data_IF_689160999995
#
_entry.id   IF_689160999995
#
_cell.length_a   1.000
_cell.length_b   1.000
_cell.length_c   1.000
_cell.angle_alpha   90.00
_cell.angle_beta   90.00
_cell.angle_gamma   90.00
#
_symmetry.space_group_name_H-M   'P 1'
#
loop_
_entity.id
_entity.type
_entity.pdbx_description
1 polymer ?
#
# COMPACT_ATOMS: atom_id res chain seq x y z
N UNK A 1 -17.98 2.42 0.88
CA UNK A 1 -18.20 2.24 2.35
C UNK A 1 -17.12 2.42 2.97
N UNK A 2 -16.33 3.02 3.34
CA UNK A 2 -15.00 3.77 3.92
C UNK A 2 -14.83 2.64 5.29
N UNK A 3 -13.69 2.41 5.66
CA UNK A 3 -13.49 1.49 7.11
C UNK A 3 -11.97 2.28 7.13
N UNK A 4 -11.78 2.38 8.21
CA UNK A 4 -10.74 2.79 8.70
C UNK A 4 -9.67 2.04 8.76
N UNK A 5 -8.15 2.51 8.57
CA UNK A 5 -6.99 1.81 8.06
C UNK A 5 -6.88 1.11 9.37
N UNK A 6 -6.72 0.00 9.42
CA UNK A 6 -5.99 -0.94 10.62
C UNK A 6 -3.93 -1.39 10.29
N UNK A 7 -3.30 -1.36 11.61
CA UNK A 7 -2.17 -1.40 11.70
C UNK A 7 -1.74 -2.52 12.45
N UNK A 8 -1.04 -3.26 11.85
CA UNK A 8 -0.60 -4.32 12.59
C UNK A 8 1.06 -4.56 12.66
N UNK A 9 1.64 -5.11 14.12
CA UNK A 9 3.02 -4.74 14.12
C UNK A 9 3.35 -6.09 14.10
N UNK A 10 4.89 -6.61 14.25
CA UNK A 10 5.40 -7.80 14.92
C UNK A 10 4.75 -8.00 16.25
N UNK A 11 4.65 -9.58 16.37
CA UNK A 11 4.04 -10.14 17.81
C UNK A 11 5.26 -11.39 18.06
N UNK A 12 5.86 -11.81 17.04
CA UNK A 12 6.71 -13.29 16.74
C UNK A 12 7.42 -13.19 15.53
N UNK A 13 8.66 -13.79 15.68
CA UNK A 13 9.62 -14.63 14.55
C UNK A 13 9.36 -15.51 13.97
N UNK A 14 8.90 -14.91 12.54
CA UNK A 14 8.27 -16.39 11.86
C UNK A 14 9.02 -17.01 10.96
N UNK A 15 9.84 -16.64 10.06
CA UNK A 15 10.96 -16.96 9.11
C UNK A 15 11.94 -16.52 8.66
N UNK A 16 13.20 -16.52 8.81
CA UNK A 16 14.26 -16.10 8.08
C UNK A 16 15.49 -17.26 7.50
N UNK A 17 16.27 -16.26 6.62
CA UNK A 17 17.32 -16.55 6.10
C UNK A 17 17.98 -15.18 6.12
N UNK A 18 19.93 -15.97 5.87
CA UNK A 18 20.76 -15.39 6.32
C UNK A 18 21.09 -14.96 7.41
N UNK A 19 22.08 -14.11 8.19
CA UNK A 19 22.35 -13.20 9.13
C UNK A 19 21.36 -12.19 9.58
N UNK A 20 21.16 -12.00 10.38
CA UNK A 20 20.29 -10.94 11.01
C UNK A 20 20.60 -10.71 12.57
N UNK A 21 21.57 -9.62 13.02
CA UNK A 21 22.03 -9.12 14.00
C UNK A 21 21.21 -8.45 14.55
N UNK A 22 21.03 -8.55 16.30
CA UNK A 22 20.03 -7.89 16.98
C UNK A 22 20.85 -6.80 17.81
N UNK A 23 20.36 -5.48 17.93
CA UNK A 23 20.95 -4.58 18.84
C UNK A 23 19.70 -3.96 19.61
N UNK A 24 19.44 -4.00 21.32
CA UNK A 24 20.62 -4.43 21.66
C UNK A 24 20.59 -6.21 21.69
N UNK A 25 21.85 -6.94 22.38
CA UNK A 25 21.47 -8.19 22.05
C UNK A 25 20.47 -9.06 22.58
N UNK A 26 19.81 -8.10 23.55
CA UNK A 26 18.70 -8.88 24.66
C UNK A 26 17.89 -7.95 24.40
N UNK A 27 16.10 -8.15 24.25
CA UNK A 27 16.03 -9.97 24.10
C UNK A 27 16.46 -10.47 22.27
N UNK A 28 17.58 -11.58 22.15
CA UNK A 28 17.99 -11.98 21.16
C UNK A 28 16.94 -12.14 20.13
N UNK A 29 15.33 -11.98 20.27
CA UNK A 29 14.34 -11.82 18.70
C UNK A 29 14.18 -10.77 18.50
N UNK A 30 14.37 -10.63 16.88
CA UNK A 30 14.05 -10.04 16.00
C UNK A 30 12.78 -9.21 16.20
N UNK A 31 11.70 -9.89 16.10
CA UNK A 31 10.54 -9.16 16.18
C UNK A 31 10.52 -7.72 17.42
N UNK A 32 10.96 -8.17 18.87
CA UNK A 32 11.00 -6.82 19.58
C UNK A 32 12.41 -5.89 19.25
N UNK A 33 12.82 -5.88 18.33
CA UNK A 33 13.61 -4.52 17.95
C UNK A 33 13.10 -4.05 16.39
N UNK A 34 12.18 -4.27 16.10
CA UNK A 34 11.07 -3.51 14.83
C UNK A 34 9.53 -3.52 15.30
N UNK A 35 9.50 -2.81 16.76
CA UNK A 35 8.05 -2.24 17.24
C UNK A 35 7.88 -1.37 16.68
N UNK A 36 8.81 -0.25 17.04
CA UNK A 36 8.87 1.36 17.25
C UNK A 36 10.08 1.81 16.62
N UNK A 37 9.99 3.03 15.88
CA UNK A 37 11.25 3.74 15.87
C UNK A 37 11.80 4.68 16.84
N UNK A 38 12.66 4.61 17.26
CA UNK A 38 13.14 4.60 18.48
C UNK A 38 14.69 5.41 18.08
N UNK A 39 15.59 5.47 16.73
CA UNK A 39 16.77 5.64 16.57
C UNK A 39 17.50 4.29 16.58
N UNK A 40 18.85 4.20 17.16
CA UNK A 40 19.90 3.57 17.64
C UNK A 40 19.48 2.75 18.76
N UNK A 41 18.30 2.40 19.90
CA UNK A 41 17.70 2.03 20.91
C UNK A 41 17.62 0.54 20.36
N UNK A 42 16.47 0.19 19.30
CA UNK A 42 16.47 -1.10 18.70
C UNK A 42 16.28 -0.70 17.52
N UNK A 43 17.16 -2.25 16.87
CA UNK A 43 17.04 -2.53 15.82
C UNK A 43 18.07 -3.98 15.66
N UNK A 44 17.09 -4.35 13.45
CA UNK A 44 17.98 -6.04 13.25
C UNK A 44 18.87 -5.13 12.32
N UNK A 45 19.78 -5.56 12.09
CA UNK A 45 21.16 -5.31 10.79
C UNK A 45 21.01 -6.53 10.04
N UNK A 46 21.27 -6.26 8.85
CA UNK A 46 22.13 -7.30 7.80
C UNK A 46 23.02 -6.98 7.29
N UNK A 47 24.00 -7.67 7.15
CA UNK A 47 25.36 -7.40 6.25
C UNK A 47 25.63 -8.33 5.17
N UNK A 48 24.35 -9.01 4.79
CA UNK A 48 24.61 -9.85 3.45
C UNK A 48 23.01 -9.90 3.16
N UNK A 49 22.98 -10.66 1.96
CA UNK A 49 21.67 -11.04 2.12
C UNK A 49 21.00 -12.11 2.90
N UNK A 50 20.08 -11.52 3.08
CA UNK A 50 19.29 -12.09 4.24
C UNK A 50 18.05 -11.30 4.23
N UNK A 51 16.58 -12.48 4.52
CA UNK A 51 15.50 -12.01 5.03
C UNK A 51 14.74 -12.29 6.08
N UNK A 52 13.85 -11.83 6.85
CA UNK A 52 13.33 -12.36 7.93
C UNK A 52 11.70 -11.63 7.91
N UNK A 53 10.80 -12.09 7.97
CA UNK A 53 9.43 -12.46 7.96
C UNK A 53 8.89 -12.84 9.56
N UNK A 54 7.86 -11.70 10.15
CA UNK A 54 7.14 -11.91 11.09
C UNK A 54 5.40 -11.97 11.66
N UNK A 55 5.34 -13.18 12.17
CA UNK A 55 3.82 -13.20 12.75
C UNK A 55 3.39 -11.56 12.91
N UNK A 56 2.12 -11.51 12.94
CA UNK A 56 0.82 -10.39 13.60
C UNK A 56 -0.70 -11.51 13.72
N UNK A 57 -0.86 -10.36 15.10
CA UNK A 57 -2.38 -11.15 15.17
C UNK A 57 -2.94 -10.48 13.77
N UNK A 58 -4.46 -11.38 13.51
CA UNK A 58 -5.17 -11.06 11.88
C UNK A 58 -5.64 -9.75 12.22
N UNK A 59 -6.40 -9.48 10.99
CA UNK A 59 -6.43 -7.98 10.59
C UNK A 59 -8.04 -7.94 11.10
N UNK A 60 -9.02 -7.13 11.15
CA UNK A 60 -10.42 -7.82 11.54
C UNK A 60 -11.27 -6.73 10.89
N UNK A 61 -11.17 -6.57 9.50
CA UNK A 61 -11.88 -5.33 8.34
C UNK A 61 -13.08 -5.98 8.15
N UNK A 62 -13.85 -4.95 8.13
CA UNK A 62 -15.59 -5.46 8.14
C UNK A 62 -15.57 -6.17 6.84
N UNK A 63 -16.81 -7.41 6.90
CA UNK A 63 -17.35 -7.87 6.01
C UNK A 63 -17.44 -7.81 4.85
N UNK A 64 -17.67 -6.42 4.30
CA UNK A 64 -18.27 -5.75 3.03
C UNK A 64 -16.94 -4.94 2.63
N UNK A 65 -16.04 -4.95 3.50
CA UNK A 65 -14.58 -4.26 2.39
C UNK A 65 -14.56 -4.69 1.35
N UNK A 66 -14.26 -3.80 0.39
CA UNK A 66 -13.94 -3.65 -1.11
C UNK A 66 -12.60 -2.96 -1.21
N UNK A 67 -12.03 -2.96 -2.38
CA UNK A 67 -10.64 -2.93 -3.07
C UNK A 67 -9.91 -2.25 -1.41
N UNK A 68 -9.50 -3.67 -1.34
CA UNK A 68 -8.39 -3.46 -0.05
C UNK A 68 -6.47 -3.45 -0.82
N UNK A 69 -6.21 -2.33 0.20
CA UNK A 69 -4.64 -2.53 -0.09
C UNK A 69 -4.11 -2.96 1.24
N UNK A 70 -2.80 -3.57 0.96
CA UNK A 70 -1.78 -3.95 2.04
C UNK A 70 -0.66 -2.97 1.81
N UNK A 71 -0.16 -2.62 3.34
CA UNK A 71 1.24 -1.58 3.35
C UNK A 71 1.79 -1.99 3.79
N UNK A 72 2.97 -2.35 3.68
CA UNK A 72 4.15 -2.44 4.85
C UNK A 72 5.32 -1.21 4.31
N UNK A 73 5.59 -0.66 5.98
CA UNK A 73 6.07 0.45 6.08
C UNK A 73 6.98 -0.10 6.75
N UNK A 74 8.42 0.30 6.70
CA UNK A 74 9.79 -0.16 7.31
C UNK A 74 10.49 1.49 7.60
N UNK A 75 10.78 1.48 8.86
CA UNK A 75 12.00 2.28 9.03
C UNK A 75 13.22 1.83 8.91
N UNK A 76 13.91 2.43 8.23
CA UNK A 76 15.16 1.31 7.61
C UNK A 76 16.78 2.47 7.74
N UNK A 77 17.86 2.49 7.37
CA UNK A 77 18.57 3.40 7.76
C UNK A 77 20.32 2.24 7.26
N UNK A 78 20.71 2.94 5.79
CA UNK A 78 22.14 2.77 5.48
C UNK A 78 22.83 3.89 6.43
N UNK A 79 23.33 3.73 7.05
CA UNK A 79 24.45 4.54 7.90
C UNK A 79 26.08 4.36 7.27
N UNK A 80 26.67 4.05 5.91
CA UNK A 80 28.24 4.28 5.68
C UNK A 80 27.68 4.80 4.02
N UNK A 81 28.97 4.81 3.64
CA UNK A 81 28.99 4.66 2.28
C UNK A 81 29.01 3.67 1.15
N UNK A 82 28.07 3.83 0.13
CA UNK A 82 27.55 2.54 -0.89
C UNK A 82 26.07 2.64 -0.82
N UNK A 83 25.38 1.20 -1.65
CA UNK A 83 24.06 1.36 -1.85
C UNK A 83 23.63 0.17 -1.23
N UNK A 84 22.39 -0.13 -0.59
CA UNK A 84 22.14 -1.34 -0.65
C UNK A 84 20.53 -1.25 -1.09
N UNK A 85 20.04 -2.55 -1.56
CA UNK A 85 18.88 -2.74 -1.66
C UNK A 85 17.71 -3.46 -0.39
N UNK A 86 16.95 -3.02 -0.72
CA UNK A 86 15.17 -3.46 0.31
C UNK A 86 14.05 -3.94 -0.40
N UNK A 87 13.74 -4.78 0.16
CA UNK A 87 12.24 -5.58 -0.56
C UNK A 87 11.17 -5.35 0.47
N UNK A 88 10.17 -4.93 0.28
CA UNK A 88 8.84 -5.43 1.56
C UNK A 88 8.34 -6.96 0.79
N UNK A 89 8.23 -8.08 1.91
CA UNK A 89 7.83 -9.47 1.77
C UNK A 89 6.63 -9.94 2.47
N UNK A 90 6.07 -10.71 2.12
CA UNK A 90 4.99 -11.12 2.99
C UNK A 90 4.89 -12.69 2.30
N UNK A 91 4.26 -13.38 3.15
CA UNK A 91 3.72 -15.18 3.03
C UNK A 91 2.71 -15.36 3.30
N UNK A 92 2.48 -16.33 2.22
CA UNK A 92 0.88 -16.85 2.81
C UNK A 92 1.01 -18.65 2.28
N UNK A 93 0.70 -19.44 3.26
CA UNK A 93 1.08 -20.81 3.74
C UNK A 93 2.18 -21.35 3.33
N UNK A 94 3.40 -20.43 3.44
CA UNK A 94 4.74 -20.61 3.28
C UNK A 94 5.38 -20.80 1.72
N UNK A 95 4.43 -19.87 1.30
CA UNK A 95 5.47 -19.00 -0.15
C UNK A 95 4.79 -17.79 0.03
N UNK A 96 6.08 -17.40 -0.49
CA UNK A 96 6.93 -15.87 -0.46
C UNK A 96 6.19 -14.88 -1.94
N UNK A 97 6.12 -13.48 -1.27
CA UNK A 97 6.10 -12.56 -2.12
C UNK A 97 6.70 -11.15 -2.13
N UNK A 98 7.38 -10.67 -2.90
CA UNK A 98 8.10 -9.43 -2.63
C UNK A 98 7.95 -8.12 -3.60
N UNK A 99 8.29 -7.29 -3.08
CA UNK A 99 8.15 -6.09 -3.46
C UNK A 99 9.11 -5.95 -5.15
N UNK A 100 9.95 -4.83 -5.05
CA UNK A 100 10.58 -4.51 -6.27
C UNK A 100 11.62 -3.67 -5.47
N UNK A 101 13.06 -3.78 -5.93
CA UNK A 101 13.91 -3.40 -4.67
C UNK A 101 13.74 -1.82 -4.48
N UNK A 102 13.70 -1.49 -3.13
CA UNK A 102 13.93 0.14 -2.97
C UNK A 102 15.35 0.26 -2.35
N UNK A 103 16.21 1.23 -3.23
CA UNK A 103 17.52 1.41 -2.45
C UNK A 103 17.34 2.10 -1.41
N UNK A 104 18.63 2.06 -0.64
CA UNK A 104 19.04 2.82 0.59
C UNK A 104 20.20 3.36 0.21
N UNK A 105 20.36 4.39 0.58
CA UNK A 105 21.34 5.48 0.21
C UNK A 105 21.91 6.07 2.00
N UNK A 106 22.96 6.57 1.74
CA UNK A 106 23.27 7.31 3.18
C UNK A 106 22.99 7.76 3.94
N UNK A 107 22.34 7.57 4.53
CA UNK A 107 21.60 8.63 5.58
C UNK A 107 21.69 8.84 7.29
N UNK A 108 22.16 9.96 7.86
CA UNK A 108 21.98 10.15 9.45
C UNK A 108 20.75 9.46 9.78
N UNK A 109 19.69 9.31 10.05
CA UNK A 109 18.30 9.00 10.14
C UNK A 109 17.61 7.77 9.59
N UNK A 110 16.47 7.09 10.25
CA UNK A 110 16.34 6.20 9.44
C UNK A 110 15.12 7.44 8.82
N UNK A 111 15.24 6.28 7.73
CA UNK A 111 14.31 6.73 6.39
C UNK A 111 12.43 5.80 6.42
N UNK A 112 11.34 6.08 6.37
CA UNK A 112 10.78 5.35 5.97
C UNK A 112 10.49 4.91 4.62
N UNK A 113 9.71 3.99 4.43
CA UNK A 113 9.84 3.25 2.77
C UNK A 113 8.71 2.15 3.43
N UNK A 114 8.09 2.35 2.21
CA UNK A 114 6.83 1.90 1.98
C UNK A 114 6.50 0.94 1.20
N UNK A 115 6.51 -0.25 0.67
CA UNK A 115 5.97 -1.33 -0.19
C UNK A 115 4.74 -1.98 0.19
N UNK A 116 4.18 -1.76 -1.47
CA UNK A 116 2.58 -1.51 -1.31
C UNK A 116 1.83 -3.41 -2.10
N UNK A 117 1.09 -4.21 -1.52
CA UNK A 117 0.43 -5.09 -2.36
C UNK A 117 -1.01 -4.85 -2.71
N UNK A 118 -1.51 -4.02 -4.07
CA UNK A 118 -2.60 -3.62 -3.86
C UNK A 118 -3.28 -4.73 -4.56
N UNK A 119 -3.27 -5.78 -5.27
CA UNK A 119 -3.78 -7.29 -5.21
C UNK A 119 -2.86 -8.40 -4.53
N UNK A 120 -3.25 -9.53 -4.27
CA UNK A 120 -2.90 -10.90 -3.39
C UNK A 120 -1.74 -11.65 -4.32
N UNK A 121 -0.45 -11.34 -4.07
CA UNK A 121 0.15 -11.66 -5.50
C UNK A 121 0.48 -13.29 -5.21
N UNK A 122 -0.19 -14.09 -4.25
CA UNK A 122 -0.33 -15.63 -4.52
C UNK A 122 -1.53 -15.75 -5.65
N UNK A 123 -1.93 -14.78 -5.90
CA UNK A 123 -3.55 -15.68 -6.35
C UNK A 123 -3.95 -14.43 -7.68
N UNK A 124 -3.07 -13.37 -7.99
CA UNK A 124 -3.33 -12.25 -9.20
C UNK A 124 -4.20 -11.50 -8.61
N UNK A 125 -5.21 -11.68 -7.99
CA UNK A 125 -6.49 -11.00 -7.87
C UNK A 125 -6.29 -10.14 -6.60
N UNK A 126 -7.60 -9.28 -6.54
CA UNK A 126 -7.53 -8.41 -5.08
C UNK A 126 -8.06 -9.18 -3.96
N UNK A 127 -7.47 -7.77 -3.10
CA UNK A 127 -6.99 -8.69 -1.92
C UNK A 127 -8.97 -9.46 -1.00
N UNK A 128 -9.31 -10.31 -0.58
CA UNK A 128 -10.70 -10.59 0.20
C UNK A 128 -10.75 -10.40 1.31
N UNK A 129 -11.61 -9.70 1.90
CA UNK A 129 -11.78 -10.04 4.01
C UNK A 129 -11.45 -11.35 4.06
N UNK A 130 -11.25 -12.06 3.44
CA UNK A 130 -11.19 -13.44 4.32
C UNK A 130 -9.55 -13.67 4.52
N UNK A 131 -9.01 -13.39 3.47
CA UNK A 131 -7.27 -13.58 2.98
C UNK A 131 -6.54 -12.32 4.00
N UNK A 132 -7.10 -11.58 4.01
CA UNK A 132 -6.63 -10.69 4.82
C UNK A 132 -7.45 -10.56 6.99
N UNK A 133 -8.26 -11.21 7.24
CA UNK A 133 -8.54 -11.80 8.64
C UNK A 133 -8.15 -13.16 8.63
N UNK A 134 -7.20 -13.66 8.25
CA UNK A 134 -6.18 -14.84 7.94
C UNK A 134 -7.21 -16.12 7.42
N UNK A 135 -8.37 -15.96 7.22
CA UNK A 135 -8.73 -16.92 6.82
C UNK A 135 -8.70 -17.71 5.21
N UNK A 136 -8.85 -19.52 5.38
CA UNK A 136 -8.40 -19.43 3.63
C UNK A 136 -6.91 -20.09 3.27
N UNK A 137 -6.85 -20.45 2.20
CA UNK A 137 -5.56 -20.96 1.77
C UNK A 137 -4.54 -19.92 1.11
N UNK A 138 -4.46 -18.57 1.17
CA UNK A 138 -4.26 -17.78 0.44
C UNK A 138 -4.15 -16.44 1.46
N UNK A 139 -4.14 -16.57 2.57
CA UNK A 139 -4.16 -15.40 3.72
C UNK A 139 -2.66 -14.77 3.71
N UNK A 140 -2.88 -13.66 4.09
CA UNK A 140 -1.65 -13.04 4.64
C UNK A 140 -1.10 -13.64 5.84
N UNK A 141 -0.12 -14.36 5.97
CA UNK A 141 0.38 -14.68 7.38
C UNK A 141 1.72 -14.39 7.68
N UNK A 142 2.26 -13.71 7.35
CA UNK A 142 3.22 -12.98 7.59
C UNK A 142 3.80 -11.90 6.87
N UNK A 143 4.86 -10.58 7.17
CA UNK A 143 5.26 -9.67 6.33
C UNK A 143 6.51 -9.60 7.01
N UNK A 144 7.34 -9.13 6.54
CA UNK A 144 8.99 -8.71 6.41
C UNK A 144 9.59 -7.91 5.68
N UNK A 145 11.28 -8.33 5.33
CA UNK A 145 11.88 -7.35 4.69
C UNK A 145 12.61 -8.56 4.33
N UNK A 146 13.32 -8.25 2.96
CA UNK A 146 14.19 -9.03 2.66
C UNK A 146 15.42 -7.75 1.90
N UNK A 147 16.57 -7.55 2.65
CA UNK A 147 17.90 -7.28 2.45
C UNK A 147 18.42 -7.78 0.97
N UNK A 148 18.84 -6.69 0.24
CA UNK A 148 19.83 -7.62 -1.22
C UNK A 148 20.79 -6.63 -1.23
N UNK A 149 21.54 -6.67 -1.90
CA UNK A 149 22.98 -6.16 -2.29
C UNK A 149 23.35 -5.02 -1.52
N UNK A 150 23.52 -5.89 -0.25
CA UNK A 150 23.71 -5.03 1.39
C UNK A 150 25.32 -4.25 1.28
N UNK A 151 25.29 -3.46 0.89
CA UNK A 151 26.82 -2.93 1.00
C UNK A 151 27.21 -1.24 0.95
N UNK A 152 26.29 -0.67 2.15
CA UNK A 152 26.41 -1.17 3.53
C UNK A 152 25.65 -1.97 3.99
N UNK A 153 25.88 -2.48 5.68
CA UNK A 153 24.51 -3.09 5.95
C UNK A 153 23.53 -2.04 6.38
N UNK A 154 22.21 -2.96 6.23
CA UNK A 154 20.86 -2.42 6.52
C UNK A 154 20.56 -2.28 7.49
N UNK A 155 20.30 -1.10 8.73
CA UNK A 155 19.51 -1.49 10.08
C UNK A 155 17.75 -1.02 9.52
N UNK A 156 16.94 -1.70 10.44
CA UNK A 156 15.72 -2.12 10.48
C UNK A 156 15.58 -1.77 11.76
N UNK A 157 14.66 -0.58 12.55
CA UNK A 157 14.37 -0.28 13.70
C UNK A 157 12.36 -0.05 14.09
N UNK A 158 11.93 -0.06 12.63
CA UNK A 158 10.69 -0.84 12.52
C UNK A 158 9.93 -1.28 11.61
N UNK A 159 9.42 -1.91 11.93
CA UNK A 159 8.05 -2.71 10.49
C UNK A 159 6.56 -2.29 10.98
N UNK A 160 5.54 -2.64 9.94
CA UNK A 160 4.46 -2.52 10.52
C UNK A 160 3.35 -3.33 9.43
N UNK A 161 2.77 -3.86 9.27
CA UNK A 161 1.64 -4.17 8.25
C UNK A 161 0.48 -2.46 8.35
N UNK A 162 -0.01 -1.80 7.57
CA UNK A 162 -1.12 -1.39 7.43
C UNK A 162 -2.53 -1.62 6.20
N UNK A 163 -3.46 -1.86 6.43
CA UNK A 163 -4.34 -2.12 5.66
C UNK A 163 -5.25 -1.32 5.42
N UNK A 164 -5.75 -0.82 4.68
CA UNK A 164 -7.25 0.24 4.51
C UNK A 164 -7.45 -0.13 2.75
N UNK A 165 -8.75 0.87 3.15
CA UNK A 165 -9.87 0.72 1.73
C UNK A 165 -8.92 1.53 0.46
N UNK A 166 -8.37 1.16 -0.45
CA UNK A 166 -7.98 1.91 -1.98
C UNK A 166 -8.95 2.76 -2.37
N UNK A 167 -11.01 2.43 -1.88
CA UNK A 167 -11.81 3.53 -2.10
C UNK A 167 -12.60 2.96 -3.70
N UNK A 168 -13.33 3.01 -3.43
CA UNK A 168 -14.70 2.26 -4.86
C UNK A 168 -14.17 3.54 -6.17
N UNK A 169 -13.70 2.87 -7.53
CA UNK A 169 -14.25 3.79 -8.59
C UNK A 169 -14.86 2.42 -9.41
N UNK A 170 -15.47 2.92 -10.52
CA UNK A 170 -15.93 2.63 -11.49
C UNK A 170 -15.24 2.64 -12.64
N UNK A 171 -14.74 1.92 -13.24
CA UNK A 171 -13.74 1.42 -14.45
C UNK A 171 -12.27 1.95 -13.92
N UNK A 172 -11.26 2.06 -15.11
CA UNK A 172 -10.58 2.22 -14.90
C UNK A 172 -9.43 3.38 -15.83
N UNK A 173 -8.32 3.50 -15.91
CA UNK A 173 -7.82 4.54 -17.03
C UNK A 173 -7.71 3.67 -18.12
N UNK A 174 -7.12 2.76 -18.23
CA UNK A 174 -7.49 1.49 -19.31
C UNK A 174 -8.96 0.89 -20.11
N UNK A 175 -9.50 1.38 -19.02
CA UNK A 175 -11.21 0.40 -19.23
C UNK A 175 -12.06 2.00 -18.84
N UNK A 176 -12.83 2.58 -19.47
CA UNK A 176 -13.41 4.39 -19.95
C UNK A 176 -14.81 3.63 -19.27
N UNK A 177 -15.58 4.40 -18.81
CA UNK A 177 -16.98 4.24 -18.91
C UNK A 177 -17.38 4.63 -20.07
N UNK A 178 -18.04 3.94 -20.40
CA UNK A 178 -18.83 4.36 -21.65
C UNK A 178 -20.51 4.05 -21.48
N UNK A 179 -21.04 3.86 -20.34
CA UNK A 179 -22.34 3.40 -20.31
C UNK A 179 -23.18 5.05 -19.64
N UNK A 180 -24.87 4.64 -18.84
CA UNK A 180 -25.30 5.33 -18.53
C UNK A 180 -25.37 5.29 -16.81
N UNK A 181 -25.18 6.35 -16.34
CA UNK A 181 -25.65 6.66 -14.61
C UNK A 181 -26.11 7.38 -14.62
N UNK A 182 -28.00 7.33 -13.84
CA UNK A 182 -28.18 8.18 -13.44
C UNK A 182 -28.59 8.16 -12.12
N UNK A 183 -28.04 9.01 -11.49
CA UNK A 183 -28.22 8.98 -9.48
C UNK A 183 -29.80 9.47 -9.48
N UNK A 184 -30.44 9.97 -10.35
CA UNK A 184 -32.06 9.92 -9.58
C UNK A 184 -32.04 11.29 -8.63
N UNK A 185 -31.15 12.18 -8.41
CA UNK A 185 -31.30 12.90 -7.59
C UNK A 185 -30.48 12.75 -6.04
N UNK A 186 -30.32 11.25 -6.34
CA UNK A 186 -29.33 10.73 -4.87
C UNK A 186 -27.94 11.40 -4.83
N UNK A 187 -27.42 11.14 -3.44
CA UNK A 187 -26.02 11.76 -3.06
C UNK A 187 -25.48 10.33 -2.75
N UNK A 188 -24.17 10.82 -3.31
CA UNK A 188 -23.04 9.36 -2.31
C UNK A 188 -22.45 10.38 -1.44
N UNK A 189 -22.77 10.01 0.17
CA UNK A 189 -21.75 10.77 1.04
C UNK A 189 -20.66 9.52 1.76
N UNK A 190 -19.56 10.20 1.88
CA UNK A 190 -18.15 10.36 2.46
C UNK A 190 -17.76 9.01 1.64
N UNK A 191 -17.66 9.57 0.26
CA UNK A 191 -16.42 8.49 -0.76
C UNK A 191 -15.29 8.54 -0.14
N UNK A 192 -14.71 7.77 0.11
CA UNK A 192 -13.29 7.93 0.18
C UNK A 192 -12.53 7.00 -1.15
N UNK A 193 -11.29 7.49 -1.74
CA UNK A 193 -10.31 7.19 -2.77
C UNK A 193 -9.02 7.56 -2.13
N UNK A 194 -8.20 6.43 -1.54
CA UNK A 194 -6.93 6.77 -2.01
C UNK A 194 -5.98 6.45 -2.21
N UNK A 195 -5.08 6.96 -3.43
CA UNK A 195 -3.98 6.57 -4.40
C UNK A 195 -2.91 7.76 -4.25
N UNK A 196 -2.28 7.63 -3.15
CA UNK A 196 -1.38 8.79 -3.28
C UNK A 196 -0.37 8.90 -4.43
N UNK A 197 0.62 10.04 -4.44
CA UNK A 197 1.59 9.70 -4.88
C UNK A 197 2.25 8.89 -4.37
N UNK A 198 3.10 8.51 -5.42
CA UNK A 198 4.62 7.54 -5.28
C UNK A 198 5.15 8.52 -5.06
N UNK A 199 6.64 8.81 -4.00
CA UNK A 199 7.54 9.53 -3.92
C UNK A 199 8.57 8.97 -5.48
N UNK A 200 9.01 10.04 -5.97
CA UNK A 200 9.78 10.02 -6.86
C UNK A 200 11.18 9.62 -6.75
N UNK A 201 11.80 9.26 -5.41
CA UNK A 201 13.52 8.77 -5.19
C UNK A 201 13.48 7.34 -5.37
N UNK A 202 12.45 6.63 -5.23
CA UNK A 202 12.93 5.02 -5.47
C UNK A 202 12.33 4.29 -6.73
N UNK A 203 13.39 4.49 -7.66
CA UNK A 203 12.86 3.69 -8.77
C UNK A 203 11.67 2.50 -8.90
N UNK A 204 10.77 2.60 -9.49
CA UNK A 204 9.72 1.38 -9.89
C UNK A 204 9.08 1.44 -8.67
N UNK A 205 7.63 2.11 -7.97
CA UNK A 205 6.81 1.53 -7.21
C UNK A 205 6.00 0.58 -7.89
N UNK A 206 5.66 -0.74 -6.88
CA UNK A 206 4.90 -1.45 -7.38
C UNK A 206 2.86 -1.18 -7.27
N UNK A 207 3.14 -0.27 -7.69
CA UNK A 207 1.55 0.23 -8.72
C UNK A 207 1.49 -0.35 -9.65
N UNK A 208 0.50 -1.10 -9.46
CA UNK A 208 0.07 -2.28 -10.80
C UNK A 208 -0.73 -1.25 -11.97
N UNK A 209 -0.38 -0.07 -12.13
CA UNK A 209 -1.22 0.94 -12.94
C UNK A 209 0.00 0.91 -13.61
N UNK A 210 0.21 0.75 -15.06
CA UNK A 210 1.67 0.97 -15.94
C UNK A 210 1.82 2.17 -15.61
N UNK A 211 2.87 2.64 -15.74
CA UNK A 211 4.12 3.96 -15.49
C UNK A 211 3.59 4.66 -16.68
N UNK A 212 2.85 4.58 -18.15
CA UNK A 212 2.57 5.30 -18.56
C UNK A 212 0.84 5.10 -18.99
N UNK A 213 0.30 5.24 -18.24
CA UNK A 213 -1.12 5.77 -17.80
C UNK A 213 -1.41 6.98 -17.37
N UNK A 214 -2.25 7.89 -17.80
CA UNK A 214 -2.26 8.81 -16.49
C UNK A 214 -3.24 8.36 -15.67
N UNK A 215 -3.08 8.53 -14.42
CA UNK A 215 -3.67 8.36 -13.09
C UNK A 215 -4.86 8.37 -12.58
N UNK A 216 -6.04 8.62 -13.64
CA UNK A 216 -7.12 9.53 -13.26
C UNK A 216 -7.94 8.62 -12.17
N UNK A 217 -8.07 9.69 -11.42
CA UNK A 217 -8.88 9.33 -10.01
C UNK A 217 -9.92 10.07 -9.66
N UNK A 218 -10.79 9.65 -9.58
CA UNK A 218 -12.63 9.80 -9.33
C UNK A 218 -13.28 8.72 -9.08
N UNK A 219 -14.67 8.87 -8.52
CA UNK A 219 -15.64 7.93 -8.84
C UNK A 219 -15.89 7.01 -10.16
N UNK A 220 -15.39 7.75 -11.35
CA UNK A 220 -15.19 7.10 -12.34
C UNK A 220 -14.07 7.81 -13.15
N UNK A 221 -13.17 7.31 -13.08
CA UNK A 221 -11.57 7.11 -13.46
C UNK A 221 -11.60 7.81 -14.54
N UNK A 222 -11.98 6.97 -15.60
CA UNK A 222 -12.00 7.51 -17.36
C UNK A 222 -13.32 7.49 -17.64
N UNK A 223 -14.28 8.29 -18.23
CA UNK A 223 -15.34 8.48 -19.43
C UNK A 223 -14.89 8.59 -20.46
N UNK A 224 -15.85 8.02 -21.15
CA UNK A 224 -15.38 8.28 -22.81
C UNK A 224 -16.68 8.38 -23.39
N UNK A 225 -16.96 9.19 -24.43
CA UNK A 225 -18.30 8.98 -25.41
C UNK A 225 -18.55 7.51 -25.73
N UNK A 226 -19.93 7.08 -25.59
CA UNK A 226 -20.59 8.26 -25.18
C UNK A 226 -21.46 8.00 -24.06
N UNK A 227 -20.93 7.86 -23.03
CA UNK A 227 -21.06 8.13 -21.85
C UNK A 227 -22.16 8.88 -21.55
N UNK A 228 -23.01 8.56 -20.68
CA UNK A 228 -23.77 9.25 -19.75
C UNK A 228 -23.96 9.61 -18.38
N UNK A 229 -23.25 10.60 -17.22
CA UNK A 229 -23.65 10.61 -15.66
C UNK A 229 -24.48 11.48 -15.53
N UNK A 230 -25.44 11.57 -14.97
CA UNK A 230 -26.61 12.48 -14.14
C UNK A 230 -27.41 12.57 -12.78
N UNK A 231 -28.04 13.63 -12.52
CA UNK A 231 -28.53 13.57 -11.50
C UNK A 231 -27.74 12.88 -10.22
N UNK A 232 -26.31 12.88 -9.64
CA UNK A 232 -25.80 12.85 -8.79
C UNK A 232 -25.22 13.83 -8.02
N UNK A 233 -24.90 13.79 -6.84
CA UNK A 233 -23.96 14.34 -6.05
C UNK A 233 -23.32 13.58 -4.98
N UNK A 234 -22.11 13.80 -5.08
CA UNK A 234 -20.92 13.72 -4.16
C UNK A 234 -20.79 14.42 -2.40
N UNK A 235 -21.04 14.41 -1.66
CA UNK A 235 -21.21 14.90 -0.24
C UNK A 235 -19.97 14.42 0.90
N UNK A 236 -19.45 15.09 1.42
CA UNK A 236 -18.34 14.91 2.50
C UNK A 236 -17.49 13.85 1.98
N UNK A 237 -16.90 13.88 0.32
CA UNK A 237 -15.53 13.06 -0.19
C UNK A 237 -14.38 13.48 0.68
N UNK A 238 -13.17 12.47 0.87
CA UNK A 238 -11.71 12.59 0.86
C UNK A 238 -11.18 11.97 -0.09
N UNK A 239 -10.54 12.31 -1.28
CA UNK A 239 -10.14 11.69 -2.10
C UNK A 239 -8.43 12.14 -2.36
N UNK A 240 -7.89 11.15 -2.13
CA UNK A 240 -6.15 11.66 -3.02
C UNK A 240 -5.75 10.77 -4.14
N UNK A 241 -5.56 11.48 -5.00
CA UNK A 241 -4.81 10.64 -6.12
C UNK A 241 -3.52 11.08 -6.43
N UNK A 242 -2.95 10.53 -7.48
CA UNK A 242 -1.65 10.85 -7.82
C UNK A 242 -1.19 11.62 -8.67
N UNK A 243 -2.03 11.62 -9.50
CA UNK A 243 -2.28 13.38 -10.98
C UNK A 243 -3.24 13.20 -11.52
N UNK A 244 -4.23 13.49 -12.20
CA UNK A 244 -5.33 14.25 -12.71
C UNK A 244 -6.15 13.44 -11.37
N UNK A 245 -6.89 14.39 -10.93
CA UNK A 245 -7.48 13.92 -9.73
C UNK A 245 -8.81 14.20 -9.69
N UNK A 246 -10.28 14.16 -9.83
CA UNK A 246 -11.48 14.77 -9.42
C UNK A 246 -12.61 13.57 -8.53
N UNK A 247 -13.15 14.41 -7.97
CA UNK A 247 -14.00 13.78 -6.93
C UNK A 247 -15.21 12.99 -7.80
N UNK A 248 -16.17 13.27 -8.65
CA UNK A 248 -16.82 12.38 -9.52
C UNK A 248 -15.94 11.66 -11.15
N UNK A 249 -15.06 12.58 -11.58
CA UNK A 249 -15.03 12.25 -12.32
C UNK A 249 -12.75 12.79 -12.56
N UNK A 250 -11.81 11.74 -13.01
CA UNK A 250 -10.95 12.17 -13.12
C UNK A 250 -10.63 12.48 -14.68
N UNK A 251 -11.15 11.91 -15.72
CA UNK A 251 -10.49 12.52 -17.24
C UNK A 251 -12.20 12.22 -17.69
N UNK A 252 -12.67 12.87 -18.55
CA UNK A 252 -14.14 13.37 -19.19
C UNK A 252 -14.18 13.45 -20.49
N UNK A 253 -14.05 12.74 -21.39
CA UNK A 253 -14.93 12.77 -22.81
C UNK A 253 -16.69 12.27 -23.27
N UNK A 254 -17.14 12.36 -22.31
CA UNK A 254 -18.65 11.62 -22.26
C UNK A 254 -20.04 13.36 -21.89
N UNK A 255 -20.74 12.83 -21.45
CA UNK A 255 -21.99 14.01 -20.95
C UNK A 255 -21.69 13.85 -19.66
N UNK A 256 -22.24 14.71 -19.10
CA UNK A 256 -22.02 14.96 -17.22
C UNK A 256 -23.01 16.10 -17.36
N UNK A 257 -24.41 15.68 -16.39
CA UNK A 257 -25.90 16.64 -16.74
C UNK A 257 -25.69 16.38 -14.96
N UNK A 258 -26.31 17.80 -14.40
CA UNK A 258 -27.05 18.01 -13.15
C UNK A 258 -25.91 17.04 -11.99
N UNK A 259 -24.69 17.11 -11.88
CA UNK A 259 -24.14 16.52 -10.81
C UNK A 259 -23.06 17.87 -9.76
N UNK A 260 -22.70 17.06 -8.57
CA UNK A 260 -22.13 18.00 -7.47
C UNK A 260 -21.12 17.30 -6.91
N UNK A 261 -20.26 17.83 -6.39
CA UNK A 261 -19.27 17.35 -5.50
C UNK A 261 -18.46 17.97 -4.34
N UNK A 262 -18.76 17.87 -3.18
CA UNK A 262 -17.96 18.65 -2.15
C UNK A 262 -17.35 17.54 -1.23
N UNK A 263 -16.21 17.59 -0.30
CA UNK A 263 -15.12 17.26 0.25
C UNK A 263 -13.62 17.96 -0.39
N UNK A 264 -12.79 17.26 0.43
CA UNK A 264 -11.42 17.57 0.49
C UNK A 264 -11.08 16.39 -0.61
N UNK A 265 -10.54 17.04 -1.86
CA UNK A 265 -9.68 16.01 -3.36
C UNK A 265 -8.12 17.21 -3.28
N UNK A 266 -7.02 15.68 -3.23
CA UNK A 266 -5.73 15.89 -2.98
C UNK A 266 -5.57 14.82 -4.13
N UNK A 267 -4.78 15.79 -5.46
CA UNK A 267 -3.82 15.59 -6.62
C UNK A 267 -2.42 16.10 -6.62
N UNK A 268 -1.87 15.27 -7.53
CA UNK A 268 0.06 15.53 -7.17
C UNK A 268 0.15 15.95 -8.66
N UNK A 269 -0.17 17.59 -9.11
CA UNK A 269 0.10 17.63 -10.28
C UNK A 269 1.20 18.59 -9.94
#
# INVERSE_FOLDING_TARGET
ISWPSEIRRPSGDYDSWGTWSVFPTDPATRWDKVLVQDGDAAYISASSWAWATFSFPAFTIPSNAVGIAVELHAFVRNNDTGTSGIYFRIESNGVVASTIPELLYRHSDYQEKVGIFVCNPFTEAPWTVDEINGVGANSLDAFGIYAHDVKPPVLVTQIYAKVYPLGLIIGDAAHAFTGQFDGKGHEISNLFIYRPPIEPTGQRSLVYLPRNAPDFIGLFPNVDDPAIIKNVGIVDCDITGRDVTGALIGSNTGEITSCHSSGSVTGGG
#
